data_IF_238793337743
#
_entry.id   IF_238793337743
#
_cell.length_a   1.000
_cell.length_b   1.000
_cell.length_c   1.000
_cell.angle_alpha   90.00
_cell.angle_beta   90.00
_cell.angle_gamma   90.00
#
_symmetry.space_group_name_H-M   'P 1'
#
loop_
_entity.id
_entity.type
_entity.pdbx_description
1 polymer ?
#
# COMPACT_ATOMS: atom_id res chain seq x y z
N UNK A 1 4.65 12.63 -11.60
CA UNK A 1 4.72 11.35 -11.38
C UNK A 1 3.88 10.53 -11.13
N UNK A 2 4.27 9.21 -11.04
CA UNK A 2 2.97 7.78 -11.41
C UNK A 2 3.25 7.31 -10.45
N UNK A 3 2.36 6.61 -10.07
CA UNK A 3 1.84 5.70 -8.87
C UNK A 3 1.52 3.97 -9.31
N UNK A 4 2.52 2.96 -9.29
CA UNK A 4 2.01 1.74 -9.21
C UNK A 4 0.65 1.49 -7.98
N UNK A 5 -0.30 1.33 -8.10
CA UNK A 5 -1.24 0.83 -7.05
C UNK A 5 -1.25 -0.95 -7.38
N UNK A 6 -1.35 -1.33 -6.35
CA UNK A 6 -1.01 -2.76 -5.92
C UNK A 6 -2.15 -3.53 -4.87
N UNK A 7 -2.76 -4.59 -5.30
CA UNK A 7 -4.02 -5.08 -4.29
C UNK A 7 -3.61 -6.69 -4.37
N UNK A 8 -4.03 -7.42 -3.48
CA UNK A 8 -3.80 -8.99 -3.64
C UNK A 8 -5.35 -9.43 -3.26
N UNK A 9 -5.70 -10.80 -4.45
CA UNK A 9 -6.54 -11.04 -3.71
C UNK A 9 -6.48 -12.88 -3.72
N UNK A 10 -7.27 -12.96 -2.75
CA UNK A 10 -7.55 -14.11 -2.52
C UNK A 10 -8.99 -15.08 -1.67
N UNK A 11 -9.09 -15.37 -3.19
CA UNK A 11 -10.47 -15.71 -3.18
C UNK A 11 -12.10 -14.46 -2.48
N UNK A 12 -12.03 -13.14 -2.88
CA UNK A 12 -12.50 -12.13 -2.43
C UNK A 12 -12.82 -11.24 -3.84
N UNK A 13 -13.06 -11.76 -5.02
CA UNK A 13 -13.00 -11.02 -6.27
C UNK A 13 -14.13 -9.79 -6.33
N UNK A 14 -15.03 -10.18 -5.60
CA UNK A 14 -15.82 -8.53 -5.63
C UNK A 14 -15.26 -7.91 -4.69
N UNK A 15 -14.58 -7.86 -3.74
CA UNK A 15 -13.96 -7.09 -2.74
C UNK A 15 -13.22 -6.27 -3.96
N UNK A 16 -12.04 -7.01 -4.67
CA UNK A 16 -11.08 -6.26 -5.53
C UNK A 16 -11.77 -5.97 -6.20
N UNK A 17 -12.88 -6.35 -7.43
CA UNK A 17 -13.60 -5.41 -8.00
C UNK A 17 -13.75 -3.67 -7.82
N UNK A 18 -14.40 -4.26 -6.81
CA UNK A 18 -14.96 -2.95 -6.25
C UNK A 18 -13.85 -1.68 -5.83
N UNK A 19 -12.36 -2.25 -5.22
CA UNK A 19 -11.65 -1.75 -4.96
C UNK A 19 -10.69 -0.68 -6.52
N UNK A 20 -10.75 -1.58 -6.72
CA UNK A 20 -9.85 -1.57 -8.81
C UNK A 20 -11.10 -0.44 -8.83
N UNK A 21 -12.14 -0.10 -9.12
CA UNK A 21 -13.24 0.14 -9.63
C UNK A 21 -13.46 1.69 -8.58
N UNK A 22 -13.13 2.07 -7.45
CA UNK A 22 -12.78 2.93 -6.96
C UNK A 22 -11.37 3.88 -7.43
N UNK A 23 -10.55 2.68 -7.32
CA UNK A 23 -9.34 3.43 -7.18
C UNK A 23 -9.31 4.32 -9.16
N UNK A 24 -9.73 3.54 -10.06
CA UNK A 24 -10.20 3.81 -10.85
C UNK A 24 -10.56 5.32 -11.44
N UNK A 25 -11.64 5.80 -10.48
CA UNK A 25 -11.96 7.04 -10.53
C UNK A 25 -10.71 8.22 -10.38
N UNK A 26 -9.59 7.75 -10.00
CA UNK A 26 -8.69 9.09 -9.79
C UNK A 26 -8.07 9.14 -11.00
N UNK A 27 -8.30 9.83 -11.77
CA UNK A 27 -8.16 10.22 -13.57
C UNK A 27 -6.85 11.82 -12.78
N UNK A 28 -7.12 12.18 -12.12
CA UNK A 28 -5.76 13.46 -12.28
C UNK A 28 -4.64 12.88 -11.93
N UNK A 29 -4.08 11.78 -11.52
CA UNK A 29 -2.53 11.15 -11.31
C UNK A 29 -2.43 10.02 -12.48
N UNK A 30 -1.32 9.99 -12.81
CA UNK A 30 -0.37 8.90 -13.71
C UNK A 30 -0.58 7.83 -12.87
N UNK A 31 -1.35 6.41 -13.04
CA UNK A 31 -1.13 5.21 -12.29
C UNK A 31 -1.03 4.36 -12.76
N UNK A 32 -1.12 3.18 -12.56
CA UNK A 32 -1.06 1.51 -12.78
C UNK A 32 -1.46 0.95 -12.05
N UNK A 33 -2.57 0.03 -12.85
CA UNK A 33 -3.03 -0.90 -11.20
C UNK A 33 -3.01 -2.39 -11.36
N UNK A 34 -2.68 -2.52 -10.58
CA UNK A 34 -1.87 -4.35 -10.43
C UNK A 34 -2.69 -5.18 -9.38
N UNK A 35 -3.48 -6.10 -9.96
CA UNK A 35 -3.91 -7.10 -8.81
C UNK A 35 -3.34 -8.80 -8.89
N UNK A 36 -2.75 -8.34 -7.82
CA UNK A 36 -1.96 -10.17 -7.56
C UNK A 36 -3.18 -11.36 -7.07
N UNK A 37 -3.44 -12.02 -7.94
CA UNK A 37 -3.88 -13.50 -7.55
C UNK A 37 -3.54 -14.52 -6.91
N UNK A 38 -3.15 -14.21 -5.96
CA UNK A 38 -2.57 -14.91 -4.40
C UNK A 38 -2.85 -15.99 -4.15
N UNK A 39 -2.32 -16.77 -5.26
CA UNK A 39 -3.18 -18.22 -4.73
C UNK A 39 -4.53 -18.44 -5.12
N UNK A 40 -5.31 -17.54 -5.59
CA UNK A 40 -6.79 -17.49 -5.71
C UNK A 40 -7.49 -18.50 -6.67
N UNK A 41 -8.47 -19.03 -6.17
CA UNK A 41 -9.17 -20.17 -7.15
C UNK A 41 -10.50 -19.34 -7.84
N UNK A 42 -10.78 -18.39 -6.87
CA UNK A 42 -11.87 -17.06 -7.56
C UNK A 42 -11.26 -15.93 -8.09
N UNK A 43 -10.89 -15.83 -9.28
CA UNK A 43 -9.93 -14.85 -9.70
C UNK A 43 -10.63 -13.50 -9.95
N UNK A 44 -10.10 -11.97 -9.34
CA UNK A 44 -10.73 -10.86 -9.69
C UNK A 44 -10.63 -11.01 -11.25
N UNK A 45 -12.30 -9.86 -11.64
CA UNK A 45 -11.93 -9.56 -13.25
C UNK A 45 -11.21 -8.77 -13.84
N UNK A 46 -10.58 -8.10 -12.76
CA UNK A 46 -9.30 -7.13 -12.97
C UNK A 46 -7.94 -7.82 -13.38
N UNK A 47 -7.57 -8.68 -12.39
CA UNK A 47 -6.28 -9.82 -12.48
C UNK A 47 -5.11 -9.14 -14.01
N UNK A 48 -4.20 -9.33 -12.96
CA UNK A 48 -3.00 -9.01 -14.02
C UNK A 48 -2.18 -9.84 -13.90
N UNK A 49 -1.87 -10.15 -12.65
CA UNK A 49 -0.98 -11.33 -11.81
C UNK A 49 -1.36 -12.36 -11.20
N UNK A 50 -0.62 -13.73 -11.45
CA UNK A 50 -1.12 -14.88 -10.59
C UNK A 50 -0.21 -15.63 -9.90
N UNK A 51 -0.41 -16.15 -8.93
CA UNK A 51 0.43 -17.39 -8.42
C UNK A 51 -0.14 -18.64 -8.28
N UNK A 52 0.84 -19.54 -8.13
CA UNK A 52 -0.09 -21.30 -8.32
C UNK A 52 -0.44 -21.22 -6.43
N UNK A 53 -0.31 -20.69 -5.78
CA UNK A 53 -0.21 -21.14 -4.52
C UNK A 53 -0.40 -19.34 -3.59
N UNK A 54 -1.31 -19.74 -2.55
CA UNK A 54 -0.82 -18.41 -1.46
C UNK A 54 0.18 -18.54 -1.06
N UNK A 55 0.94 -17.42 -1.48
CA UNK A 55 2.57 -17.09 -0.96
C UNK A 55 1.89 -15.79 0.39
N UNK A 56 1.25 -15.63 1.09
CA UNK A 56 1.00 -14.94 2.13
C UNK A 56 1.01 -13.44 1.96
N UNK A 57 0.54 -12.76 2.87
CA UNK A 57 0.48 -11.23 2.70
C UNK A 57 2.40 -10.80 2.23
N UNK A 58 3.07 -11.13 3.26
CA UNK A 58 4.20 -10.45 3.10
C UNK A 58 4.90 -11.28 1.45
N UNK A 59 4.93 -12.53 1.37
CA UNK A 59 5.22 -13.13 0.13
C UNK A 59 4.62 -12.52 -0.88
N UNK A 60 3.31 -11.96 -1.06
CA UNK A 60 2.76 -11.21 -2.37
C UNK A 60 3.53 -9.79 -2.30
N UNK A 61 3.64 -9.37 -1.06
CA UNK A 61 4.45 -8.34 -1.21
C UNK A 61 5.80 -8.11 -1.60
N UNK A 62 6.70 -9.19 -1.87
CA UNK A 62 7.61 -9.58 -2.52
C UNK A 62 7.75 -9.42 -4.02
N UNK A 63 6.47 -10.03 -4.23
CA UNK A 63 6.04 -10.40 -5.52
C UNK A 63 5.86 -8.87 -6.48
N UNK A 64 4.95 -8.43 -5.51
CA UNK A 64 4.86 -6.60 -6.18
C UNK A 64 5.73 -5.83 -6.42
N UNK A 65 6.94 -6.00 -5.27
CA UNK A 65 8.00 -5.34 -4.61
C UNK A 65 8.66 -5.61 -6.15
N UNK A 66 9.17 -6.89 -6.14
CA UNK A 66 10.08 -7.34 -7.66
C UNK A 66 9.55 -6.98 -9.05
N UNK A 67 8.02 -6.95 -8.98
CA UNK A 67 7.29 -5.99 -10.27
C UNK A 67 7.41 -4.81 -10.51
N UNK A 68 7.56 -4.20 -9.52
CA UNK A 68 7.69 -2.61 -9.07
C UNK A 68 8.75 -2.03 -9.68
N UNK A 69 9.80 -3.07 -8.92
CA UNK A 69 11.50 -2.31 -9.05
C UNK A 69 11.90 -2.57 -10.24
N UNK A 70 11.67 -3.74 -10.93
CA UNK A 70 12.51 -4.23 -12.12
C UNK A 70 11.55 -4.71 -13.46
N UNK A 71 9.69 -3.74 -13.35
CA UNK A 71 9.14 -4.19 -14.75
C UNK A 71 8.20 -2.52 -14.76
N UNK A 72 8.61 -2.01 -13.86
CA UNK A 72 8.17 -0.23 -13.87
C UNK A 72 9.09 0.68 -13.47
N UNK A 73 9.03 1.81 -14.04
CA UNK A 73 9.20 3.20 -13.13
C UNK A 73 8.59 4.14 -12.80
N UNK A 74 7.79 3.96 -12.22
CA UNK A 74 6.82 4.85 -11.07
C UNK A 74 7.66 5.20 -9.73
N UNK A 75 7.07 5.93 -9.60
CA UNK A 75 7.82 7.13 -8.52
C UNK A 75 7.48 6.09 -7.04
N UNK A 76 5.98 6.28 -7.17
CA UNK A 76 5.33 5.53 -5.55
C UNK A 76 4.96 4.01 -6.17
N UNK A 77 5.06 3.36 -4.98
CA UNK A 77 4.27 1.90 -4.76
C UNK A 77 3.50 2.15 -3.70
N UNK A 78 1.98 2.03 -4.08
CA UNK A 78 0.48 2.04 -3.21
C UNK A 78 -0.03 0.61 -2.98
N UNK A 79 0.08 -0.33 -1.95
CA UNK A 79 -0.19 -1.30 -1.55
C UNK A 79 -1.72 -1.08 -1.18
N UNK A 80 -2.61 -1.53 -1.33
CA UNK A 80 -4.08 -1.81 -0.67
C UNK A 80 -4.85 -3.11 -0.22
N UNK A 81 -4.86 -3.17 0.98
CA UNK A 81 -6.06 -4.48 1.14
C UNK A 81 -7.12 -4.20 0.14
N UNK A 82 -8.06 -5.49 0.07
CA UNK A 82 -8.96 -5.52 -1.08
C UNK A 82 -10.15 -5.12 -0.21
N UNK A 83 -10.28 -5.19 0.79
CA UNK A 83 -11.43 -5.21 2.07
C UNK A 83 -11.65 -3.15 1.86
N UNK A 84 -10.89 -2.25 1.17
CA UNK A 84 -10.84 -1.03 2.22
C UNK A 84 -11.75 -0.37 0.74
N UNK A 85 -12.52 0.78 1.22
CA UNK A 85 -13.13 1.58 0.76
C UNK A 85 -12.72 2.78 0.54
N UNK A 86 -12.40 3.40 -0.50
CA UNK A 86 -12.26 4.76 -0.53
C UNK A 86 -13.17 5.91 -0.51
N UNK A 87 -12.77 6.77 0.38
CA UNK A 87 -13.73 7.96 0.47
C UNK A 87 -12.82 9.32 -0.66
N UNK A 88 -13.88 9.63 -1.59
CA UNK A 88 -13.09 10.73 -2.74
C UNK A 88 -12.26 10.21 -3.94
N UNK A 89 -12.59 11.00 -4.84
CA UNK A 89 -12.02 10.84 -6.33
C UNK A 89 -10.82 11.27 -6.61
N UNK A 90 -10.63 11.48 -5.98
CA UNK A 90 -8.87 12.25 -5.75
C UNK A 90 -8.09 11.87 -4.87
N UNK A 91 -8.08 10.92 -4.28
CA UNK A 91 -7.15 9.97 -3.10
C UNK A 91 -5.69 9.85 -3.47
N UNK A 92 -6.02 9.95 -4.68
CA UNK A 92 -4.32 9.64 -5.00
C UNK A 92 -3.57 11.14 -5.17
N UNK A 93 -4.08 12.21 -5.38
CA UNK A 93 -4.04 13.31 -5.64
C UNK A 93 -3.34 13.85 -4.51
N UNK A 94 -4.44 13.50 -3.21
CA UNK A 94 -4.19 13.79 -1.81
C UNK A 94 -3.19 13.51 -1.40
N UNK A 95 -2.81 11.98 -1.31
CA UNK A 95 -1.59 11.27 -1.10
C UNK A 95 -0.50 11.77 -1.41
N UNK A 96 -0.47 12.02 -2.92
CA UNK A 96 0.91 12.62 -3.32
C UNK A 96 1.28 14.08 -3.09
N UNK A 97 0.36 14.68 -2.94
CA UNK A 97 0.68 15.92 -2.42
C UNK A 97 1.28 16.00 -1.43
N UNK A 98 0.59 15.44 0.17
CA UNK A 98 1.07 15.20 1.28
C UNK A 98 2.27 14.49 1.23
N UNK A 99 2.49 13.44 0.84
CA UNK A 99 3.81 13.29 0.74
C UNK A 99 4.88 14.01 0.58
N UNK A 100 4.41 15.03 -1.14
CA UNK A 100 5.56 15.85 -1.37
C UNK A 100 5.88 16.95 -0.31
N UNK A 101 5.07 17.31 0.07
CA UNK A 101 4.92 18.89 1.30
C UNK A 101 5.38 18.48 2.35
N UNK A 102 5.30 17.38 2.37
CA UNK A 102 5.86 16.92 4.04
C UNK A 102 7.49 16.04 4.01
N UNK A 103 8.03 15.70 2.87
CA UNK A 103 8.93 14.97 2.37
C UNK A 103 9.08 13.65 2.63
N UNK A 104 7.88 12.68 2.84
CA UNK A 104 8.00 11.34 3.82
C UNK A 104 8.18 10.38 2.45
N UNK A 105 9.04 9.40 2.85
CA UNK A 105 9.29 8.11 1.82
C UNK A 105 8.65 7.40 2.14
N UNK A 106 7.44 7.35 2.97
CA UNK A 106 6.48 6.43 3.51
C UNK A 106 5.48 7.51 4.14
N UNK A 107 3.86 6.81 3.69
CA UNK A 107 2.66 7.63 3.65
C UNK A 107 1.75 6.27 4.10
N UNK A 108 1.06 6.52 5.06
CA UNK A 108 -0.40 5.98 5.09
C UNK A 108 -1.85 7.19 5.19
N UNK A 109 -2.97 6.86 5.14
CA UNK A 109 -4.10 7.78 4.93
C UNK A 109 -4.37 7.03 6.59
N UNK A 110 -5.46 7.79 7.07
CA UNK A 110 -5.98 7.88 7.99
C UNK A 110 -7.38 6.64 7.62
N UNK A 111 -7.06 5.61 8.67
CA UNK A 111 -8.03 4.72 8.47
C UNK A 111 -9.37 4.38 9.11
N UNK A 112 -10.57 4.60 8.83
CA UNK A 112 -11.45 4.80 9.59
C UNK A 112 -12.24 3.51 9.43
N UNK A 113 -12.40 2.67 10.93
CA UNK A 113 -13.13 1.45 10.94
C UNK A 113 -14.76 1.73 11.58
N UNK A 114 -15.75 1.85 11.02
CA UNK A 114 -17.24 1.77 11.83
C UNK A 114 -17.05 1.00 12.97
N UNK A 115 -16.76 -0.14 12.65
CA UNK A 115 -16.72 -1.40 13.56
C UNK A 115 -15.78 -1.24 15.16
N UNK A 116 -15.30 -0.65 14.66
CA UNK A 116 -13.92 -0.42 15.60
C UNK A 116 -13.63 1.30 16.12
N UNK A 117 -14.48 2.23 16.92
CA UNK A 117 -14.54 3.35 16.96
C UNK A 117 -13.14 3.90 17.33
N UNK A 118 -12.11 2.64 18.35
CA UNK A 118 -10.43 3.40 18.20
C UNK A 118 -9.69 2.53 17.93
N UNK A 119 -9.03 2.53 16.79
CA UNK A 119 -7.88 1.84 16.45
C UNK A 119 -6.97 1.64 17.73
N UNK A 120 -6.40 0.77 18.47
CA UNK A 120 -5.21 0.46 19.25
C UNK A 120 -4.15 1.24 18.65
N UNK A 121 -3.79 1.11 17.53
CA UNK A 121 -2.61 1.56 16.73
C UNK A 121 -2.40 3.19 16.71
N UNK A 122 -1.56 3.98 17.40
CA UNK A 122 -2.04 5.34 17.15
C UNK A 122 -1.57 5.74 15.70
N UNK A 123 -1.01 5.26 14.74
CA UNK A 123 -0.42 5.19 13.90
C UNK A 123 -1.80 5.24 12.38
N UNK A 124 -2.70 4.60 12.57
CA UNK A 124 -4.33 4.40 12.54
C UNK A 124 -5.14 5.81 12.99
N UNK A 125 -4.56 6.12 13.85
CA UNK A 125 -6.00 7.27 13.75
C UNK A 125 -6.10 8.37 13.52
N UNK A 126 -7.53 8.29 12.93
CA UNK A 126 -7.33 10.09 12.19
C UNK A 126 -6.74 11.18 12.73
N UNK A 127 -6.11 11.62 12.23
CA UNK A 127 -5.47 13.05 12.53
C UNK A 127 -6.58 14.16 12.21
N UNK A 128 -6.89 14.55 13.94
CA UNK A 128 -8.10 15.98 13.84
C UNK A 128 -7.36 17.57 13.11
N UNK A 129 -6.45 17.38 13.19
CA UNK A 129 -5.56 18.64 12.87
C UNK A 129 -5.56 18.62 11.59
N UNK A 130 -5.73 17.32 10.70
CA UNK A 130 -5.57 17.74 9.02
C UNK A 130 -4.26 17.28 9.07
N UNK A 131 -3.93 17.52 7.76
CA UNK A 131 -2.35 17.44 6.93
C UNK A 131 -1.87 16.02 7.69
N UNK A 132 -0.16 16.04 7.38
CA UNK A 132 0.51 14.97 7.77
C UNK A 132 1.08 14.59 9.11
N UNK A 133 0.94 13.97 9.66
CA UNK A 133 1.89 13.57 10.90
C UNK A 133 2.96 12.10 11.00
N UNK A 134 4.16 13.14 11.55
CA UNK A 134 5.76 12.30 11.68
C UNK A 134 5.08 11.20 12.68
N UNK A 135 5.35 9.70 11.86
CA UNK A 135 5.42 8.26 12.95
C UNK A 135 6.75 7.89 12.69
N UNK A 136 6.60 6.66 14.01
CA UNK A 136 7.85 5.76 13.43
C UNK A 136 7.41 5.07 12.55
N UNK A 137 6.59 4.40 11.88
CA UNK A 137 5.98 3.19 11.32
C UNK A 137 5.05 3.92 10.61
N UNK A 138 4.59 3.08 9.49
CA UNK A 138 2.87 2.88 8.53
C UNK A 138 2.36 1.52 8.65
N UNK A 139 1.37 1.39 9.41
CA UNK A 139 0.81 0.32 8.89
C UNK A 139 0.01 -0.07 7.68
N UNK A 140 0.31 -1.19 7.55
CA UNK A 140 0.04 -1.78 5.93
C UNK A 140 -0.96 -2.17 5.57
N UNK A 141 -2.19 -1.49 5.94
CA UNK A 141 -3.46 -1.60 5.27
C UNK A 141 -3.63 -0.98 3.97
N UNK A 142 -2.97 0.68 4.09
CA UNK A 142 -2.87 1.18 2.71
C UNK A 142 -1.37 1.96 2.67
N UNK A 143 -0.37 1.53 2.64
CA UNK A 143 0.79 1.93 2.45
C UNK A 143 1.05 2.74 1.41
N UNK A 144 1.55 3.81 1.30
CA UNK A 144 2.39 4.42 -0.05
C UNK A 144 3.87 4.88 0.16
N UNK A 145 4.82 3.71 -0.89
CA UNK A 145 6.01 4.07 -0.50
C UNK A 145 6.95 4.43 -1.29
N UNK A 146 7.75 5.47 -1.00
CA UNK A 146 8.91 5.85 -2.59
C UNK A 146 9.80 5.03 -2.67
N UNK A 147 10.06 5.28 -4.03
CA UNK A 147 11.13 4.38 -4.93
C UNK A 147 12.14 4.13 -3.96
N UNK A 148 12.92 5.30 -3.53
CA UNK A 148 13.95 4.86 -2.42
C UNK A 148 13.69 3.97 -1.59
N UNK A 149 13.17 3.83 -0.86
CA UNK A 149 12.40 3.26 0.46
C UNK A 149 12.49 1.75 0.00
N UNK A 150 11.81 1.69 -1.21
CA UNK A 150 11.28 0.47 -2.04
C UNK A 150 12.92 -0.42 -1.98
N UNK A 151 13.97 0.25 -3.04
CA UNK A 151 14.93 -0.01 -3.52
C UNK A 151 15.98 -0.38 -1.97
N UNK A 152 15.78 0.12 -1.23
CA UNK A 152 16.66 -0.05 0.29
C UNK A 152 16.33 -1.30 0.54
N UNK A 153 14.81 -1.67 0.63
CA UNK A 153 14.09 -3.26 1.46
C UNK A 153 14.17 -4.43 0.49
N UNK A 154 13.86 -4.12 -1.38
CA UNK A 154 14.36 -4.97 -1.86
C UNK A 154 13.22 -6.10 -1.57
N UNK A 155 13.25 -7.23 -0.89
CA UNK A 155 12.83 -7.94 -0.37
C UNK A 155 12.72 -8.12 1.20
N UNK A 156 11.08 -8.52 1.34
CA UNK A 156 11.33 -8.48 3.42
C UNK A 156 11.56 -10.19 3.41
N UNK A 157 12.05 -10.46 4.34
CA UNK A 157 13.14 -11.75 4.99
C UNK A 157 11.25 -12.61 4.98
N UNK A 158 11.45 -13.90 4.85
CA UNK A 158 11.02 -14.93 4.93
C UNK A 158 10.16 -15.30 6.20
N UNK A 159 11.07 -15.16 7.09
CA UNK A 159 10.23 -14.84 9.01
C UNK A 159 9.03 -13.80 8.80
N UNK A 160 9.02 -13.11 7.97
CA UNK A 160 7.72 -11.79 7.79
C UNK A 160 6.77 -12.62 6.77
N UNK A 161 6.76 -13.52 6.49
CA UNK A 161 6.15 -14.41 5.19
C UNK A 161 4.32 -13.85 5.64
N UNK A 162 4.11 -13.78 6.68
CA UNK A 162 2.77 -13.83 6.61
C UNK A 162 2.27 -12.02 7.26
N UNK A 163 3.17 -11.22 6.76
CA UNK A 163 3.18 -10.05 7.08
C UNK A 163 2.91 -9.23 8.48
N UNK A 164 3.13 -9.72 9.59
CA UNK A 164 3.22 -8.78 10.87
C UNK A 164 4.97 -8.43 10.77
N UNK A 165 5.18 -7.44 11.18
CA UNK A 165 6.73 -6.71 10.86
C UNK A 165 7.09 -6.02 9.61
N UNK A 166 6.47 -6.35 8.53
CA UNK A 166 6.67 -5.52 7.47
C UNK A 166 7.10 -4.03 7.37
N UNK A 167 5.76 -3.59 8.36
CA UNK A 167 5.55 -2.18 8.47
C UNK A 167 6.49 -1.48 9.41
N UNK A 168 6.56 -2.14 10.45
CA UNK A 168 7.65 -2.18 11.62
C UNK A 168 9.08 -2.00 10.61
N UNK A 169 9.43 -3.05 9.78
CA UNK A 169 10.72 -2.87 9.43
C UNK A 169 11.27 -2.33 8.57
N UNK A 170 10.15 -1.51 7.80
CA UNK A 170 10.34 -0.46 6.87
C UNK A 170 10.40 0.64 7.60
N UNK A 171 9.90 1.37 8.68
CA UNK A 171 9.40 2.47 9.31
C UNK A 171 11.38 2.10 10.29
N UNK A 172 11.84 0.97 10.41
CA UNK A 172 13.09 0.89 10.92
C UNK A 172 14.35 1.67 9.88
N UNK A 173 14.30 1.02 8.78
CA UNK A 173 14.56 1.07 7.90
C UNK A 173 15.09 2.72 7.02
N UNK A 174 13.85 2.86 7.65
CA UNK A 174 13.57 4.37 6.67
C UNK A 174 14.66 5.30 8.12
N UNK A 175 14.13 5.51 9.36
CA UNK A 175 14.54 6.06 10.73
C UNK A 175 16.06 5.75 10.21
N UNK A 176 17.13 4.54 10.02
CA UNK A 176 17.97 4.36 9.95
C UNK A 176 18.96 5.10 8.72
N UNK A 177 17.93 5.59 7.73
CA UNK A 177 18.53 6.47 6.39
C UNK A 177 18.21 7.86 6.82
N UNK A 178 17.52 7.85 7.76
CA UNK A 178 17.15 9.70 8.14
C UNK A 178 16.19 10.14 7.59
N UNK A 179 15.14 9.42 6.78
CA UNK A 179 14.31 9.63 6.04
C UNK A 179 12.96 9.64 6.95
N UNK A 180 11.56 10.64 6.32
CA UNK A 180 10.38 10.79 7.21
C UNK A 180 9.71 9.78 7.07
N UNK A 181 8.49 9.08 8.09
CA UNK A 181 7.54 8.68 8.07
C UNK A 181 6.39 9.59 8.10
N UNK A 182 4.85 9.64 7.78
CA UNK A 182 3.99 9.89 7.59
C UNK A 182 2.39 9.17 7.91
#
# INVERSE_FOLDING_TARGET
MSILVATMNVNQPELTNNLVEQVSKNTEVEHEIMVLENGATEPSSYSTHTTEQNCFFGGGLNLIFDYYLNQTDHDWLMVLNNDLIIHGDNFLSIMLSEAEENDVCQLSPAIINASIPQCYWKQMHMWMSGGTRSVEWIDFQAPMLRRDICDLIKVYPSELLYGWGNDVLTGMIARQRGLKTG
#
